data_IF_374701121312
#
_entry.id   IF_374701121312
#
_cell.length_a   1.000
_cell.length_b   1.000
_cell.length_c   1.000
_cell.angle_alpha   90.00
_cell.angle_beta   90.00
_cell.angle_gamma   90.00
#
_symmetry.space_group_name_H-M   'P 1'
#
loop_
_entity.id
_entity.type
_entity.pdbx_description
1 polymer ?
#
# COMPACT_ATOMS: atom_id res chain seq x y z
N UNK A 1 21.60 -8.45 -2.09
CA UNK A 1 21.47 -8.01 -3.28
C UNK A 1 19.46 -7.33 -2.65
N UNK A 2 19.77 -6.03 -2.41
CA UNK A 2 18.75 -5.32 -1.93
C UNK A 2 17.90 -5.25 -3.08
N UNK A 3 16.62 -5.57 -3.55
CA UNK A 3 15.75 -5.29 -4.79
C UNK A 3 15.56 -3.76 -4.35
N UNK A 4 15.32 -2.41 -5.33
CA UNK A 4 15.55 -0.94 -4.99
C UNK A 4 14.03 -1.25 -4.52
N UNK A 5 13.71 -0.91 -3.32
CA UNK A 5 11.62 -0.21 -2.92
C UNK A 5 12.11 0.99 -3.28
N UNK A 6 11.00 0.88 -4.20
CA UNK A 6 10.43 2.67 -4.87
C UNK A 6 10.08 3.40 -3.36
N UNK A 7 10.21 4.34 -3.38
CA UNK A 7 9.91 4.95 -1.90
C UNK A 7 8.69 5.51 -2.02
N UNK A 8 7.78 4.45 -1.50
CA UNK A 8 6.46 5.19 -0.77
C UNK A 8 6.45 5.00 0.09
N UNK A 9 5.26 6.20 0.78
CA UNK A 9 5.32 6.66 2.29
C UNK A 9 5.18 4.92 3.19
N UNK A 10 5.70 4.92 3.72
CA UNK A 10 6.42 3.65 4.40
C UNK A 10 5.28 2.92 4.74
N UNK A 11 4.88 1.57 4.70
CA UNK A 11 3.84 0.58 4.78
C UNK A 11 3.17 1.42 5.80
N UNK A 12 3.73 1.53 6.99
CA UNK A 12 3.13 2.32 8.43
C UNK A 12 2.48 3.17 7.94
N UNK A 13 3.20 4.33 7.62
CA UNK A 13 2.07 5.67 7.39
C UNK A 13 1.21 5.43 6.52
N UNK A 14 1.09 4.56 5.96
CA UNK A 14 -0.12 4.16 5.18
C UNK A 14 -1.51 3.31 6.01
N UNK A 15 -0.88 2.95 6.79
CA UNK A 15 -1.91 1.96 7.05
C UNK A 15 -2.10 2.87 8.48
N UNK A 16 -1.36 4.07 9.43
CA UNK A 16 -1.73 5.35 9.99
C UNK A 16 -2.92 5.95 9.36
N UNK A 17 -2.52 6.05 8.13
CA UNK A 17 -3.48 6.98 7.23
C UNK A 17 -5.07 6.21 7.24
N UNK A 18 -4.83 4.69 7.57
CA UNK A 18 -6.19 4.41 7.05
C UNK A 18 -6.81 4.06 8.36
N UNK A 19 -6.47 4.31 9.69
CA UNK A 19 -6.58 3.92 11.05
C UNK A 19 -7.02 5.16 11.74
N UNK A 20 -6.30 6.60 10.75
CA UNK A 20 -7.19 7.73 11.28
C UNK A 20 -8.33 8.15 11.10
N UNK A 21 -8.32 7.94 9.03
CA UNK A 21 -9.93 7.86 8.59
C UNK A 21 -11.02 6.83 9.81
N UNK A 22 -10.56 5.72 9.94
CA UNK A 22 -11.38 5.19 10.68
C UNK A 22 -12.24 6.06 12.32
N UNK A 23 -10.91 6.58 12.93
CA UNK A 23 -11.17 7.11 13.76
C UNK A 23 -12.12 8.62 13.61
N UNK A 24 -11.88 9.16 12.57
CA UNK A 24 -12.78 10.35 12.31
C UNK A 24 -14.38 9.97 11.81
N UNK A 25 -14.37 8.63 10.91
CA UNK A 25 -15.77 8.04 10.41
C UNK A 25 -16.44 7.24 11.96
N UNK A 26 -16.09 7.24 12.48
CA UNK A 26 -16.63 7.09 14.02
C UNK A 26 -17.00 7.74 14.88
N UNK A 27 -16.09 8.86 14.96
CA UNK A 27 -16.45 10.42 15.33
C UNK A 27 -17.97 11.07 14.08
N UNK A 28 -18.69 10.34 13.79
CA UNK A 28 -20.04 10.97 12.87
C UNK A 28 -19.55 11.75 11.87
N UNK A 29 -18.69 11.48 11.45
CA UNK A 29 -17.55 13.16 10.40
C UNK A 29 -18.49 12.15 9.13
N UNK A 30 -18.60 13.01 8.02
CA UNK A 30 -19.55 12.21 6.90
C UNK A 30 -17.57 11.96 5.63
N UNK A 31 -18.09 11.29 4.86
CA UNK A 31 -16.78 10.70 4.09
C UNK A 31 -16.39 11.52 3.31
N UNK A 32 -16.61 13.37 3.30
CA UNK A 32 -16.41 14.33 2.01
C UNK A 32 -15.17 15.03 3.23
N UNK A 33 -16.00 15.08 4.64
CA UNK A 33 -15.21 16.06 5.30
C UNK A 33 -13.88 15.36 5.87
N UNK A 34 -14.09 14.21 5.95
CA UNK A 34 -12.69 13.13 6.53
C UNK A 34 -12.02 13.24 5.18
N UNK A 35 -12.49 13.02 4.06
CA UNK A 35 -11.65 13.24 2.84
C UNK A 35 -10.44 14.74 2.83
N UNK A 36 -11.42 15.56 3.05
CA UNK A 36 -10.97 17.00 3.57
C UNK A 36 -9.54 17.37 4.56
N UNK A 37 -9.91 16.43 5.72
CA UNK A 37 -8.94 15.95 6.81
C UNK A 37 -7.69 15.57 6.76
N UNK A 38 -8.32 14.70 5.70
CA UNK A 38 -7.72 13.53 5.55
C UNK A 38 -5.88 13.55 3.99
N UNK A 39 -6.87 14.74 3.33
CA UNK A 39 -6.22 14.85 2.11
C UNK A 39 -6.13 14.09 0.86
N UNK A 40 -7.48 12.89 0.51
CA UNK A 40 -7.41 12.28 -0.29
C UNK A 40 -8.74 12.44 -1.06
N UNK A 41 -8.93 11.66 -2.06
CA UNK A 41 -10.71 11.47 -1.98
C UNK A 41 -11.27 10.75 -1.16
N UNK A 42 -12.50 11.34 -1.65
CA UNK A 42 -13.50 10.36 -0.77
C UNK A 42 -13.76 8.95 -0.84
N UNK A 43 -13.77 8.51 -1.98
CA UNK A 43 -13.81 7.71 -2.78
C UNK A 43 -13.05 6.87 -2.16
N UNK A 44 -11.70 6.94 -1.43
CA UNK A 44 -10.56 6.30 -0.88
C UNK A 44 -11.21 6.03 0.53
N UNK A 45 -11.76 6.76 0.82
CA UNK A 45 -12.49 6.85 2.59
C UNK A 45 -13.21 5.47 2.63
N UNK A 46 -14.32 5.51 1.14
CA UNK A 46 -15.61 5.14 1.54
C UNK A 46 -14.79 3.33 1.23
N UNK A 47 -13.72 3.64 0.21
CA UNK A 47 -12.82 1.68 0.49
C UNK A 47 -12.65 1.55 1.96
N UNK A 48 -11.79 2.06 2.17
CA UNK A 48 -11.36 1.59 3.37
C UNK A 48 -12.09 1.38 4.67
N UNK A 49 -13.13 1.96 4.76
CA UNK A 49 -14.36 1.95 5.72
C UNK A 49 -15.42 0.63 5.31
N UNK A 50 -15.42 0.18 3.81
CA UNK A 50 -15.80 -0.78 3.12
C UNK A 50 -15.44 -2.13 3.53
N UNK A 51 -13.61 -2.02 3.18
CA UNK A 51 -12.69 -3.07 3.60
C UNK A 51 -12.62 -3.18 5.19
N UNK A 52 -12.96 -2.21 5.86
CA UNK A 52 -12.71 -2.58 7.55
C UNK A 52 -14.40 -3.18 7.87
N UNK A 53 -15.43 -2.59 7.54
CA UNK A 53 -16.46 -3.34 7.49
C UNK A 53 -16.62 -4.78 7.35
N UNK A 54 -15.55 -5.35 6.44
CA UNK A 54 -15.16 -7.02 5.94
C UNK A 54 -14.33 -7.39 6.55
N UNK A 55 -13.26 -6.85 6.67
CA UNK A 55 -12.36 -7.80 7.16
C UNK A 55 -11.80 -7.36 8.52
N UNK A 56 -12.45 -6.42 9.00
CA UNK A 56 -11.49 -5.90 10.36
C UNK A 56 -10.43 -4.83 9.85
N UNK A 57 -9.66 -5.10 11.58
CA UNK A 57 -8.36 -4.84 11.26
C UNK A 57 -7.56 -5.18 9.99
N UNK A 58 -7.30 -5.87 9.63
CA UNK A 58 -6.32 -6.63 8.47
C UNK A 58 -6.62 -6.00 7.56
N UNK A 59 -7.73 -5.57 6.91
CA UNK A 59 -8.26 -4.51 5.56
C UNK A 59 -7.01 -3.72 5.95
N UNK A 60 -6.50 -2.97 7.00
CA UNK A 60 -5.51 -2.00 7.20
C UNK A 60 -4.48 -1.74 6.48
N UNK A 61 -3.96 -2.98 6.44
CA UNK A 61 -2.69 -3.49 6.84
C UNK A 61 -1.84 -3.63 5.19
N UNK A 62 -1.09 -2.58 5.32
CA UNK A 62 -0.42 -2.32 3.68
C UNK A 62 0.18 -3.73 3.38
N UNK A 63 -0.84 -4.33 1.96
CA UNK A 63 0.17 -6.35 1.93
C UNK A 63 1.44 -5.38 1.17
N UNK A 64 2.32 -6.14 1.13
CA UNK A 64 4.11 -5.84 -0.23
C UNK A 64 2.86 -5.74 -1.15
N UNK A 65 3.08 -5.17 -2.56
CA UNK A 65 3.04 -4.67 -3.68
C UNK A 65 4.03 -5.74 -4.06
N UNK A 66 3.91 -6.88 -4.62
CA UNK A 66 5.08 -7.24 -5.69
C UNK A 66 5.11 -6.60 -7.16
N UNK A 67 6.65 -6.44 -7.09
CA UNK A 67 6.61 -5.79 -8.55
C UNK A 67 6.04 -6.76 -9.78
N UNK A 68 6.33 -6.52 -11.01
CA UNK A 68 6.45 -7.39 -11.90
C UNK A 68 6.98 -8.81 -11.76
N UNK A 69 6.68 -9.56 -12.00
CA UNK A 69 7.41 -11.18 -12.05
C UNK A 69 8.68 -10.89 -12.62
N UNK A 70 9.50 -11.78 -12.49
CA UNK A 70 11.05 -11.76 -12.91
C UNK A 70 10.42 -12.53 -14.32
N UNK A 71 11.11 -11.98 -15.34
CA UNK A 71 11.20 -11.92 -16.49
C UNK A 71 12.40 -13.38 -17.00
N UNK A 72 13.32 -13.41 -16.27
CA UNK A 72 14.54 -14.33 -16.41
C UNK A 72 14.20 -15.14 -15.21
N UNK A 73 14.46 -16.41 -15.35
CA UNK A 73 14.78 -17.77 -14.71
C UNK A 73 16.20 -17.44 -13.78
N UNK A 74 16.13 -18.46 -12.69
CA UNK A 74 17.29 -17.97 -11.74
C UNK A 74 18.97 -18.17 -12.55
N UNK A 75 18.79 -19.15 -13.45
CA UNK A 75 19.82 -19.46 -14.56
C UNK A 75 20.26 -18.64 -15.51
N UNK A 76 19.17 -17.92 -16.03
CA UNK A 76 18.98 -16.98 -17.44
C UNK A 76 19.75 -15.53 -16.27
N UNK A 77 19.41 -15.16 -15.30
CA UNK A 77 20.18 -14.22 -14.40
C UNK A 77 22.06 -14.49 -14.12
N UNK A 78 21.84 -15.46 -13.53
CA UNK A 78 23.50 -15.71 -13.34
C UNK A 78 24.22 -15.47 -14.82
N UNK A 79 23.07 -16.08 -15.89
CA UNK A 79 24.24 -16.35 -17.52
C UNK A 79 24.37 -14.70 -17.24
N UNK A 80 23.72 -13.62 -17.34
CA UNK A 80 23.17 -12.76 -17.76
C UNK A 80 24.31 -11.80 -16.79
N UNK A 81 24.52 -11.89 -15.55
CA UNK A 81 25.89 -11.25 -14.43
C UNK A 81 27.30 -11.75 -15.62
N UNK A 82 27.41 -12.95 -16.04
CA UNK A 82 28.75 -13.15 -16.61
C UNK A 82 29.08 -12.95 -17.61
N UNK A 83 27.81 -12.22 -18.66
CA UNK A 83 27.95 -11.57 -19.77
C UNK A 83 27.99 -10.02 -19.78
N UNK A 84 27.50 -9.78 -18.57
CA UNK A 84 27.68 -8.00 -18.15
C UNK A 84 28.82 -7.71 -17.17
N UNK A 85 29.38 -8.67 -17.19
CA UNK A 85 30.99 -8.58 -16.35
C UNK A 85 32.05 -9.14 -17.00
N UNK A 86 32.05 -8.84 -18.43
CA UNK A 86 32.96 -8.80 -19.62
C UNK A 86 33.43 -7.88 -19.81
#
# INVERSE_FOLDING_TARGET
MEVPVRPKGSADLLSDRRRRVLKLLRAELSLNEVARRIRCAASSVMRWRNAWRRHGADALKVRFSPGRPRRLTRRQEKRLVRILLR
#
